data_IF_287216825390
#
_entry.id   IF_287216825390
#
_cell.length_a   1.000
_cell.length_b   1.000
_cell.length_c   1.000
_cell.angle_alpha   90.00
_cell.angle_beta   90.00
_cell.angle_gamma   90.00
#
_symmetry.space_group_name_H-M   'P 1'
#
loop_
_entity.id
_entity.type
_entity.pdbx_description
1 polymer ?
#
# COMPACT_ATOMS: atom_id res chain seq x y z
N UNK A 1 7.40 -1.56 -9.36
CA UNK A 1 6.75 -0.99 -8.21
C UNK A 1 5.43 -2.20 -7.51
N UNK A 2 5.55 -2.70 -6.74
CA UNK A 2 4.72 -3.61 -6.07
C UNK A 2 3.73 -2.38 -5.75
N UNK A 3 2.79 -3.67 -6.37
CA UNK A 3 1.18 -2.28 -6.20
C UNK A 3 0.26 -3.89 -6.94
N UNK A 4 -1.16 -3.90 -5.68
CA UNK A 4 -2.30 -4.19 -5.92
C UNK A 4 -3.72 -3.62 -6.08
N UNK A 5 -4.13 -4.44 -7.00
CA UNK A 5 -5.76 -3.16 -7.31
C UNK A 5 -6.52 -4.52 -7.32
N UNK A 6 -8.20 -3.91 -6.40
CA UNK A 6 -9.09 -4.94 -6.48
C UNK A 6 -10.44 -4.20 -6.12
N UNK A 7 -11.26 -4.65 -6.89
CA UNK A 7 -12.70 -4.14 -7.04
C UNK A 7 -13.71 -4.70 -5.92
N UNK A 8 -14.12 -3.79 -5.25
CA UNK A 8 -15.04 -4.57 -4.53
C UNK A 8 -16.52 -4.15 -4.63
N UNK A 9 -17.77 -4.76 -4.24
CA UNK A 9 -19.22 -4.41 -4.62
C UNK A 9 -19.63 -3.70 -3.36
N UNK A 10 -20.27 -2.91 -3.52
CA UNK A 10 -21.59 -2.46 -1.85
C UNK A 10 -22.80 -1.84 -2.29
N UNK A 11 -23.68 -2.52 -2.07
CA UNK A 11 -25.00 -2.19 -2.33
C UNK A 11 -25.34 -0.84 -1.73
N UNK A 12 -25.17 -0.33 -0.89
CA UNK A 12 -24.94 1.52 -0.09
C UNK A 12 -24.33 1.99 -1.49
N UNK A 13 -25.07 3.09 -1.47
CA UNK A 13 -24.96 4.50 -2.20
C UNK A 13 -23.37 5.14 -1.78
N UNK A 14 -23.00 5.64 -2.95
CA UNK A 14 -21.07 5.85 -2.78
C UNK A 14 -20.96 7.12 -1.29
N UNK A 15 -22.50 7.64 -0.89
CA UNK A 15 -22.32 9.03 0.52
C UNK A 15 -22.10 7.96 1.51
N UNK A 16 -23.42 7.01 1.63
CA UNK A 16 -23.38 5.62 2.68
C UNK A 16 -22.48 5.28 2.60
N UNK A 17 -21.98 4.56 2.03
CA UNK A 17 -20.77 3.80 2.18
C UNK A 17 -19.28 4.87 2.18
N UNK A 18 -19.44 6.06 2.06
CA UNK A 18 -18.47 6.66 2.29
C UNK A 18 -18.57 7.06 4.47
N UNK A 19 -19.79 7.19 4.28
CA UNK A 19 -20.26 7.40 6.09
C UNK A 19 -19.83 6.09 6.30
N UNK A 20 -20.33 4.99 6.62
CA UNK A 20 -19.66 3.59 6.64
C UNK A 20 -18.33 3.49 6.73
N UNK A 21 -17.67 3.72 6.03
CA UNK A 21 -16.32 3.96 6.17
C UNK A 21 -15.36 4.67 7.41
N UNK A 22 -15.86 5.99 7.81
CA UNK A 22 -15.52 6.89 8.48
C UNK A 22 -15.44 6.25 10.43
N UNK A 23 -16.20 5.52 10.64
CA UNK A 23 -15.95 5.39 11.85
C UNK A 23 -15.00 4.56 11.80
N UNK A 24 -14.03 3.55 11.25
CA UNK A 24 -13.19 2.85 10.66
C UNK A 24 -11.64 3.51 10.47
N UNK A 25 -11.81 4.80 10.34
CA UNK A 25 -10.87 5.43 10.15
C UNK A 25 -10.41 6.67 11.05
N UNK A 26 -9.61 6.28 11.77
CA UNK A 26 -8.72 7.17 12.45
C UNK A 26 -8.09 8.26 11.88
N UNK A 27 -8.24 10.17 12.07
CA UNK A 27 -7.70 11.05 11.86
C UNK A 27 -5.60 10.89 11.68
N UNK A 28 -4.82 11.31 11.31
CA UNK A 28 -3.37 11.33 11.28
C UNK A 28 -3.16 12.78 12.44
N UNK A 29 -2.65 12.73 13.40
CA UNK A 29 -2.10 13.80 13.85
C UNK A 29 -1.45 14.87 12.66
N UNK A 30 -0.68 15.69 13.07
CA UNK A 30 0.07 16.54 12.25
C UNK A 30 1.37 15.84 11.67
N UNK A 31 1.74 14.80 12.98
CA UNK A 31 2.64 14.80 12.50
C UNK A 31 2.99 13.19 11.32
N UNK A 32 1.40 12.88 11.03
CA UNK A 32 1.24 11.76 10.49
C UNK A 32 1.08 10.40 11.19
N UNK A 33 1.48 10.53 12.60
CA UNK A 33 0.93 9.54 13.76
C UNK A 33 -0.54 8.62 13.43
N UNK A 34 0.13 7.13 13.43
CA UNK A 34 -1.66 6.87 13.78
C UNK A 34 -2.18 7.01 15.02
N UNK A 35 -3.16 7.24 14.91
CA UNK A 35 -4.12 7.51 16.56
C UNK A 35 -4.05 6.16 17.48
N UNK A 36 -3.54 6.18 18.74
CA UNK A 36 -3.69 5.33 19.75
C UNK A 36 -5.11 5.07 19.69
N UNK A 37 -6.20 5.25 19.40
CA UNK A 37 -7.59 4.55 19.33
C UNK A 37 -7.62 3.23 19.11
N UNK A 38 -8.40 2.56 19.38
CA UNK A 38 -8.49 1.25 18.62
C UNK A 38 -9.12 1.06 17.40
N UNK A 39 -8.53 2.24 16.58
CA UNK A 39 -9.43 1.48 14.70
C UNK A 39 -8.46 1.30 14.28
N UNK A 40 -9.50 0.48 12.68
CA UNK A 40 -8.04 -0.46 12.11
C UNK A 40 -7.75 0.35 11.56
N UNK A 41 -7.89 0.69 10.62
CA UNK A 41 -7.29 2.12 9.69
C UNK A 41 -7.01 3.91 10.45
N UNK A 42 -5.85 4.75 9.71
CA UNK A 42 -5.68 6.06 9.95
C UNK A 42 -5.79 6.26 8.51
N UNK A 43 -6.42 8.16 8.25
CA UNK A 43 -6.05 8.24 6.65
C UNK A 43 -7.57 9.66 6.85
N UNK A 44 -8.08 9.58 5.60
CA UNK A 44 -8.41 10.45 5.16
C UNK A 44 -9.73 9.61 4.46
N UNK A 45 -11.44 10.20 4.56
CA UNK A 45 -11.83 9.41 3.40
C UNK A 45 -13.06 10.72 3.65
N UNK A 46 -12.89 11.18 1.96
CA UNK A 46 -14.00 11.81 1.11
C UNK A 46 -15.25 11.25 0.35
N UNK A 47 -15.87 12.14 -0.27
CA UNK A 47 -17.23 11.93 -1.00
C UNK A 47 -17.19 10.67 -1.98
N UNK A 48 -15.66 10.79 -2.38
CA UNK A 48 -15.62 10.28 -3.98
C UNK A 48 -14.76 9.37 -3.91
N UNK A 49 -13.67 9.26 -3.09
CA UNK A 49 -12.03 8.88 -2.75
C UNK A 49 -11.60 8.48 -1.29
N UNK A 50 -11.04 7.91 -0.71
CA UNK A 50 -10.71 7.40 0.49
C UNK A 50 -8.85 7.44 0.23
N UNK A 51 -8.33 7.67 1.30
CA UNK A 51 -6.76 7.04 1.03
C UNK A 51 -6.45 7.12 2.38
N UNK A 52 -6.00 5.49 3.05
CA UNK A 52 -6.16 5.20 4.24
C UNK A 52 -4.87 4.34 4.35
N UNK A 53 -4.62 3.73 5.67
CA UNK A 53 -3.39 3.10 5.80
C UNK A 53 -3.82 2.32 6.99
N UNK A 54 -3.33 0.79 7.17
CA UNK A 54 -3.47 0.20 8.55
C UNK A 54 -3.04 0.51 10.00
N UNK A 55 -3.55 0.86 10.76
CA UNK A 55 -2.98 0.83 12.15
C UNK A 55 -1.73 0.21 12.60
N UNK A 56 -1.24 -0.42 12.47
CA UNK A 56 0.12 -1.14 12.66
C UNK A 56 1.28 -0.67 14.23
N UNK A 57 0.78 -1.82 15.30
CA UNK A 57 1.33 -1.40 16.36
C UNK A 57 2.90 -2.07 16.17
N UNK A 58 4.25 -0.79 16.09
CA UNK A 58 5.24 -1.20 15.66
C UNK A 58 5.72 -0.31 14.52
N UNK A 59 6.87 -0.48 13.88
CA UNK A 59 7.24 0.40 12.73
C UNK A 59 7.16 -0.94 11.49
N UNK A 60 6.22 -0.93 10.86
CA UNK A 60 6.35 -1.11 8.97
C UNK A 60 6.83 -0.27 8.03
N UNK A 61 7.56 -0.14 7.60
CA UNK A 61 8.13 0.56 6.34
C UNK A 61 7.20 0.10 5.35
N UNK A 62 6.53 -1.14 5.28
CA UNK A 62 6.26 -1.46 3.80
C UNK A 62 4.48 -2.03 4.15
N UNK A 63 4.18 -1.10 5.22
CA UNK A 63 2.56 -0.78 5.17
C UNK A 63 1.83 -0.06 4.04
N UNK A 64 1.32 -0.79 3.19
CA UNK A 64 0.76 -0.09 1.97
C UNK A 64 -0.53 0.62 2.56
N UNK A 65 -0.37 1.93 1.30
CA UNK A 65 -1.23 3.09 1.33
C UNK A 65 -2.36 2.13 0.21
N UNK A 66 -3.77 2.57 0.91
CA UNK A 66 -4.82 2.05 0.14
C UNK A 66 -5.35 3.69 -0.16
N UNK A 67 -5.60 3.61 -1.93
CA UNK A 67 -5.89 4.28 -2.65
C UNK A 67 -7.26 3.89 -3.04
N UNK A 68 -8.80 4.20 -2.72
CA UNK A 68 -10.03 3.56 -3.40
C UNK A 68 -10.49 4.77 -3.72
N UNK A 69 -11.41 4.79 -4.75
CA UNK A 69 -12.40 5.74 -5.45
C UNK A 69 -13.89 4.27 -5.59
N UNK A 70 -14.56 5.22 -5.34
CA UNK A 70 -16.19 5.35 -5.46
C UNK A 70 -16.68 5.60 -6.57
N UNK A 71 -17.39 4.58 -7.26
CA UNK A 71 -18.01 4.70 -8.51
C UNK A 71 -19.03 4.22 -8.81
N UNK A 72 -19.94 4.96 -8.52
CA UNK A 72 -21.77 4.92 -8.63
C UNK A 72 -22.32 3.56 -9.74
N UNK A 73 -22.55 2.75 -9.34
CA UNK A 73 -23.09 1.86 -9.97
C UNK A 73 -24.52 1.56 -9.95
N UNK A 74 -25.36 1.33 -10.96
CA UNK A 74 -26.81 0.79 -11.27
C UNK A 74 -27.65 0.00 -9.92
N UNK A 75 -26.70 -0.49 -9.22
CA UNK A 75 -27.12 -1.73 -8.09
C UNK A 75 -26.62 -1.24 -6.72
N UNK A 76 -25.34 -0.05 -6.68
CA UNK A 76 -24.68 0.10 -5.88
C UNK A 76 -23.38 1.13 -6.35
N UNK A 77 -22.61 0.68 -4.81
CA UNK A 77 -21.54 1.41 -5.09
C UNK A 77 -20.29 0.53 -5.45
N UNK A 78 -19.53 0.47 -6.61
CA UNK A 78 -17.73 -0.16 -7.03
C UNK A 78 -16.65 0.36 -6.34
N UNK A 79 -16.32 -0.17 -5.51
CA UNK A 79 -14.88 0.34 -4.67
C UNK A 79 -13.88 -0.42 -5.38
N UNK A 80 -13.37 0.64 -6.51
CA UNK A 80 -11.92 0.23 -6.95
C UNK A 80 -10.87 0.87 -5.82
N UNK A 81 -9.87 -0.18 -5.33
CA UNK A 81 -9.01 0.29 -4.60
C UNK A 81 -7.56 -0.29 -4.70
N UNK A 82 -6.77 0.71 -4.78
CA UNK A 82 -4.84 0.76 -5.19
C UNK A 82 -4.19 0.27 -3.68
N UNK A 83 -3.37 -0.70 -3.35
CA UNK A 83 -2.87 -0.72 -2.90
C UNK A 83 -1.28 -0.55 -3.02
N UNK A 84 -0.45 0.42 -2.59
CA UNK A 84 1.01 0.67 -3.07
C UNK A 84 1.71 0.71 -2.05
N UNK A 85 2.59 0.75 -1.65
CA UNK A 85 3.62 1.28 -1.02
C UNK A 85 4.19 3.19 -1.10
N UNK A 86 4.36 3.24 0.08
CA UNK A 86 4.27 4.44 0.51
C UNK A 86 5.28 5.00 -0.27
N UNK A 87 5.14 6.43 -1.01
CA UNK A 87 6.08 7.59 -1.93
C UNK A 87 7.22 7.42 -1.63
N UNK A 88 7.36 7.52 -0.01
CA UNK A 88 9.00 7.55 0.30
C UNK A 88 10.01 6.24 0.52
N UNK A 89 8.95 5.03 0.45
CA UNK A 89 9.39 4.11 0.28
C UNK A 89 9.60 3.66 -1.10
N UNK A 90 9.18 4.09 -1.98
CA UNK A 90 8.96 3.95 -3.41
C UNK A 90 10.20 4.54 -3.77
N UNK A 91 10.38 5.74 -3.15
CA UNK A 91 11.66 6.37 -3.81
C UNK A 91 13.14 6.21 -3.51
N UNK A 92 12.63 5.45 -1.92
CA UNK A 92 13.73 5.13 -1.25
C UNK A 92 14.70 3.72 -2.27
N UNK A 93 14.27 2.69 -2.69
CA UNK A 93 14.02 1.26 -3.60
C UNK A 93 14.47 1.98 -5.20
N UNK A 94 14.03 3.17 -5.65
CA UNK A 94 14.34 3.26 -6.69
C UNK A 94 15.69 3.96 -7.22
N UNK A 95 16.32 5.11 -6.03
CA UNK A 95 17.17 5.33 -5.55
C UNK A 95 17.99 4.54 -5.52
N UNK A 96 17.56 3.22 -4.36
CA UNK A 96 18.83 2.59 -4.25
C UNK A 96 19.31 1.25 -5.27
N UNK A 97 18.33 1.10 -6.16
CA UNK A 97 18.13 0.48 -7.38
C UNK A 97 19.13 0.92 -8.16
N UNK A 98 18.95 2.46 -8.39
CA UNK A 98 19.52 3.02 -9.76
C UNK A 98 21.20 2.88 -9.04
N UNK A 99 21.67 2.93 -7.78
CA UNK A 99 23.23 3.10 -7.43
C UNK A 99 23.48 1.90 -7.67
N UNK A 100 22.75 0.66 -6.87
CA UNK A 100 23.22 -0.66 -6.85
C UNK A 100 23.79 -1.38 -8.74
N UNK A 101 22.84 -0.51 -9.25
CA UNK A 101 22.92 -1.00 -10.99
C UNK A 101 23.81 -0.68 -11.45
N UNK A 102 23.78 0.41 -11.20
CA UNK A 102 25.40 1.87 -11.48
C UNK A 102 26.51 0.76 -10.98
N UNK A 103 26.35 0.64 -9.87
CA UNK A 103 27.40 0.04 -9.19
C UNK A 103 28.07 -1.44 -9.73
N UNK A 104 27.15 -2.60 -10.48
CA UNK A 104 27.29 -3.64 -10.59
C UNK A 104 27.89 -2.82 -12.36
N UNK A 105 26.91 -1.92 -12.94
CA UNK A 105 27.39 -1.99 -14.43
C UNK A 105 29.38 -1.25 -14.24
N UNK A 106 29.21 -0.61 -13.35
CA UNK A 106 30.83 -0.15 -13.23
C UNK A 106 31.86 -1.12 -13.18
N UNK A 107 31.26 -2.46 -12.38
CA UNK A 107 32.03 -3.41 -11.83
C UNK A 107 32.33 -4.73 -12.55
N UNK A 108 31.47 -4.52 -14.01
CA UNK A 108 31.59 -5.43 -15.82
C UNK A 108 32.69 -4.69 -15.91
N UNK A 109 32.45 -3.02 -16.24
CA UNK A 109 33.77 -2.18 -17.44
C UNK A 109 35.14 -2.34 -16.22
N UNK A 110 34.93 -2.86 -15.11
CA UNK A 110 36.54 -2.58 -14.74
C UNK A 110 37.19 -3.79 -14.04
N UNK A 111 36.28 -4.84 -14.88
CA UNK A 111 36.88 -6.05 -14.62
C UNK A 111 37.05 -7.13 -13.35
N UNK A 112 35.70 -6.50 -12.24
CA UNK A 112 35.86 -6.86 -10.74
C UNK A 112 34.79 -7.66 -11.02
N UNK A 113 34.67 -9.00 -10.99
CA UNK A 113 33.63 -9.91 -11.09
C UNK A 113 32.61 -10.23 -9.53
N UNK A 114 33.37 -10.05 -8.28
CA UNK A 114 33.31 -10.18 -7.48
C UNK A 114 32.44 -8.97 -6.99
N UNK A 115 32.49 -7.53 -7.43
CA UNK A 115 31.49 -6.30 -6.85
C UNK A 115 30.59 -6.35 -7.78
N UNK A 116 30.65 -6.75 -9.36
CA UNK A 116 29.15 -7.42 -9.92
C UNK A 116 28.28 -8.34 -9.32
N UNK A 117 29.01 -8.89 -8.82
CA UNK A 117 27.79 -10.28 -7.67
C UNK A 117 27.52 -9.44 -6.16
N UNK A 118 28.23 -8.80 -5.53
CA UNK A 118 27.82 -7.72 -4.69
C UNK A 118 26.65 -7.14 -4.90
N UNK A 119 27.21 -6.36 -6.32
CA UNK A 119 25.94 -5.21 -6.26
C UNK A 119 24.89 -5.69 -6.71
N UNK A 120 24.53 -6.68 -7.56
CA UNK A 120 23.41 -7.75 -7.56
C UNK A 120 22.89 -8.31 -6.49
N UNK A 121 23.32 -8.84 -5.63
CA UNK A 121 23.03 -9.43 -4.29
C UNK A 121 22.63 -8.36 -3.54
N UNK A 122 22.56 -7.12 -3.32
CA UNK A 122 22.12 -6.54 -2.49
C UNK A 122 20.71 -5.59 -3.36
N UNK A 123 20.73 -5.67 -4.58
CA UNK A 123 19.50 -5.24 -5.56
C UNK A 123 18.20 -6.19 -5.02
N UNK A 124 19.13 -7.75 -5.37
CA UNK A 124 18.23 -8.85 -5.04
C UNK A 124 17.73 -8.95 -3.73
N UNK A 125 18.55 -8.88 -2.51
CA UNK A 125 17.99 -8.81 -1.32
C UNK A 125 16.81 -7.42 -1.23
N UNK A 126 17.20 -6.25 -1.56
CA UNK A 126 16.34 -5.36 -0.99
C UNK A 126 14.71 -5.70 -2.03
N UNK A 127 14.88 -5.83 -2.90
CA UNK A 127 13.28 -6.71 -3.70
C UNK A 127 12.72 -7.70 -2.86
N UNK A 128 13.50 -8.51 -2.64
CA UNK A 128 13.26 -9.78 -1.92
C UNK A 128 12.39 -9.32 -0.84
N UNK A 129 13.23 -8.84 0.09
CA UNK A 129 12.49 -8.10 1.57
C UNK A 129 11.08 -7.55 1.28
N UNK A 130 11.36 -6.17 -0.31
CA UNK A 130 10.27 -5.56 0.06
C UNK A 130 8.93 -5.68 -0.58
N UNK A 131 8.91 -7.03 -1.79
CA UNK A 131 7.70 -6.94 -2.65
C UNK A 131 7.18 -8.59 -1.44
N UNK A 132 7.82 -9.30 -0.71
CA UNK A 132 6.20 -10.36 -0.32
C UNK A 132 5.67 -9.81 1.13
N UNK A 133 7.02 -8.79 1.63
CA UNK A 133 6.39 -8.08 2.92
C UNK A 133 5.15 -7.55 2.50
N UNK A 134 5.53 -5.98 1.28
CA UNK A 134 4.21 -5.63 0.76
C UNK A 134 2.67 -6.69 0.66
N UNK A 135 2.90 -7.33 -0.65
CA UNK A 135 1.90 -8.34 -0.57
C UNK A 135 1.14 -9.10 0.50
N UNK A 136 2.08 -9.24 1.53
CA UNK A 136 1.55 -9.89 3.12
C UNK A 136 0.10 -9.05 3.27
N UNK A 137 1.20 -7.95 3.42
CA UNK A 137 0.58 -6.84 4.27
C UNK A 137 -0.98 -6.11 3.75
N UNK A 138 -0.93 -6.53 2.32
CA UNK A 138 -1.77 -5.61 1.16
C UNK A 138 -2.97 -7.33 1.67
N UNK A 139 -2.52 -8.13 1.93
CA UNK A 139 -3.35 -9.15 1.72
C UNK A 139 -4.19 -9.22 3.09
N UNK A 140 -3.52 -9.00 4.28
CA UNK A 140 -3.75 -8.59 5.72
C UNK A 140 -5.03 -7.40 5.88
N UNK A 141 -4.57 -6.48 4.85
CA UNK A 141 -5.09 -4.76 4.82
C UNK A 141 -6.55 -5.24 3.90
N UNK A 142 -6.38 -6.34 2.71
CA UNK A 142 -7.82 -6.42 1.66
C UNK A 142 -8.64 -7.00 3.00
N UNK A 143 -7.97 -7.89 3.73
CA UNK A 143 -8.88 -8.99 4.45
C UNK A 143 -9.84 -7.68 5.35
N UNK A 144 -8.98 -6.99 6.07
CA UNK A 144 -9.46 -6.23 7.42
C UNK A 144 -10.77 -4.81 6.14
N UNK A 145 -10.42 -4.32 5.48
CA UNK A 145 -10.89 -3.94 5.16
C UNK A 145 -12.34 -4.65 4.30
N UNK A 146 -12.68 -5.65 3.96
CA UNK A 146 -13.67 -6.40 4.06
C UNK A 146 -14.54 -6.62 5.11
N UNK A 147 -14.10 -6.82 6.13
CA UNK A 147 -14.52 -7.93 7.57
C UNK A 147 -14.94 -6.23 8.49
N UNK A 148 -14.77 -5.21 8.15
CA UNK A 148 -15.23 -3.76 8.63
C UNK A 148 -16.49 -3.25 7.59
N UNK A 149 -16.55 -3.49 6.41
CA UNK A 149 -17.60 -3.23 5.78
C UNK A 149 -18.38 -4.50 4.73
N UNK A 150 -18.29 -5.07 4.98
CA UNK A 150 -19.03 -6.33 4.67
C UNK A 150 -18.86 -6.15 3.16
N UNK A 151 -17.84 -5.94 2.55
CA UNK A 151 -17.74 -6.17 1.15
C UNK A 151 -18.01 -7.41 0.37
N UNK A 152 -18.52 -7.56 -0.77
CA UNK A 152 -18.79 -8.83 -1.54
C UNK A 152 -17.51 -8.18 -2.72
N UNK A 153 -16.14 -9.56 -3.21
CA UNK A 153 -15.54 -9.15 -4.37
C UNK A 153 -16.58 -9.29 -5.35
N UNK A 154 -15.61 -7.98 -6.45
CA UNK A 154 -16.36 -7.98 -7.60
C UNK A 154 -16.10 -9.27 -8.08
N UNK A 155 -17.13 -10.05 -8.56
CA UNK A 155 -16.85 -10.96 -10.20
C UNK A 155 -16.58 -10.61 -10.99
#
# INVERSE_FOLDING_TARGET
>A
MPYLVYEAKSELPANQFADSLRPFVGRPNWLGVPPRDSVPFFGTVGSTRFRIMRVIRGRDSFNPVLYGRFLSDNHGTRVRVVMTLHPFVRAFLAIWSFFTSRYAILAIRDHFPADFYGGLGFLLFAWLMAVPVFYYDAAKSKRLLRESLHLQDAA
#
